data_IF_989346185683
#
_entry.id   IF_989346185683
#
_cell.length_a   1.000
_cell.length_b   1.000
_cell.length_c   1.000
_cell.angle_alpha   90.00
_cell.angle_beta   90.00
_cell.angle_gamma   90.00
#
_symmetry.space_group_name_H-M   'P 1'
#
loop_
_entity.id
_entity.type
_entity.pdbx_description
1 polymer ?
#
# COMPACT_ATOMS: atom_id res chain seq x y z
N UNK A 1 14.90 -13.45 23.55
CA UNK A 1 16.46 -14.20 22.69
C UNK A 1 16.15 -15.18 21.72
N UNK A 2 15.24 -15.81 20.89
CA UNK A 2 14.54 -16.67 20.35
C UNK A 2 13.61 -16.09 19.17
N UNK A 3 13.64 -15.30 18.61
CA UNK A 3 12.38 -14.93 17.43
C UNK A 3 13.09 -15.56 16.50
N UNK A 4 14.45 -15.33 15.99
CA UNK A 4 14.93 -15.40 14.24
C UNK A 4 14.95 -16.79 13.57
N UNK A 5 15.06 -17.80 14.62
CA UNK A 5 15.42 -19.01 14.21
C UNK A 5 14.26 -19.82 13.16
N UNK A 6 13.34 -19.08 13.36
CA UNK A 6 11.82 -19.75 11.98
C UNK A 6 11.63 -18.30 11.10
N UNK A 7 12.38 -17.55 11.32
CA UNK A 7 11.76 -16.21 10.10
C UNK A 7 11.70 -17.04 9.05
N UNK A 8 12.50 -17.65 8.23
CA UNK A 8 12.66 -18.19 6.62
C UNK A 8 11.20 -19.38 6.63
N UNK A 9 11.47 -19.82 7.46
CA UNK A 9 10.10 -20.89 7.12
C UNK A 9 8.73 -20.15 7.51
N UNK A 10 8.70 -19.43 8.08
CA UNK A 10 6.96 -18.88 7.92
C UNK A 10 7.49 -17.58 6.91
N UNK A 11 8.09 -17.22 6.24
CA UNK A 11 8.10 -16.24 5.31
C UNK A 11 7.48 -16.86 3.76
N UNK A 12 7.79 -18.25 4.04
CA UNK A 12 7.46 -18.76 2.70
C UNK A 12 5.89 -18.52 2.74
N UNK A 13 5.22 -18.73 1.29
CA UNK A 13 3.56 -18.59 0.50
C UNK A 13 3.73 -19.92 0.14
N UNK A 14 2.14 -20.24 0.75
CA UNK A 14 1.53 -21.45 0.16
C UNK A 14 1.47 -21.58 -1.24
N UNK A 15 1.22 -22.37 -1.73
CA UNK A 15 0.43 -22.57 -3.63
C UNK A 15 -0.71 -22.75 -3.29
N UNK A 16 -1.24 -21.56 -3.70
CA UNK A 16 -2.74 -22.02 -3.87
C UNK A 16 -3.58 -21.15 -5.15
N UNK A 17 -5.01 -21.96 -5.48
CA UNK A 17 -5.07 -21.56 -7.31
C UNK A 17 -4.99 -20.11 -7.15
N UNK A 18 -5.20 -19.12 -6.47
CA UNK A 18 -5.42 -17.82 -6.78
C UNK A 18 -3.97 -17.24 -6.52
N UNK A 19 -2.41 -17.86 -6.69
CA UNK A 19 -1.49 -17.67 -6.87
C UNK A 19 -1.14 -17.93 -7.99
N UNK A 20 -1.53 -19.14 -8.33
CA UNK A 20 -1.09 -19.39 -10.14
C UNK A 20 -2.04 -18.65 -10.72
N UNK A 21 -3.79 -18.19 -11.01
CA UNK A 21 -4.22 -17.64 -11.92
C UNK A 21 -3.65 -16.19 -11.73
N UNK A 22 -3.60 -15.67 -10.55
CA UNK A 22 -3.33 -13.68 -10.23
C UNK A 22 -2.05 -13.49 -9.70
N UNK A 23 -1.38 -14.63 -9.11
CA UNK A 23 0.22 -14.57 -9.00
C UNK A 23 0.77 -14.95 -10.02
N UNK A 24 0.30 -15.00 -11.20
CA UNK A 24 1.42 -15.59 -12.67
C UNK A 24 2.31 -16.66 -11.74
N UNK A 25 1.64 -18.48 -11.96
CA UNK A 25 2.26 -19.08 -11.30
C UNK A 25 3.63 -18.48 -10.21
N UNK A 26 2.49 -18.39 -9.35
CA UNK A 26 3.49 -17.92 -8.07
C UNK A 26 4.50 -16.88 -8.08
N UNK A 27 4.82 -16.11 -9.39
CA UNK A 27 6.07 -15.31 -9.45
C UNK A 27 5.47 -13.66 -9.06
N UNK A 28 4.57 -13.39 -8.72
CA UNK A 28 5.07 -11.95 -8.27
C UNK A 28 5.36 -12.09 -6.38
N UNK A 29 5.67 -10.99 -5.97
CA UNK A 29 6.22 -10.89 -5.10
C UNK A 29 5.75 -11.21 -3.38
N UNK A 30 3.76 -11.28 -3.92
CA UNK A 30 2.66 -11.18 -2.63
C UNK A 30 2.76 -12.82 -2.62
N UNK A 31 2.67 -13.76 -4.11
CA UNK A 31 2.62 -15.13 -3.96
C UNK A 31 3.83 -16.09 -3.85
N UNK A 32 4.81 -15.31 -4.23
CA UNK A 32 6.29 -16.44 -4.25
C UNK A 32 6.29 -16.81 -3.34
N UNK A 33 6.78 -18.41 -3.17
CA UNK A 33 7.07 -19.35 -1.87
C UNK A 33 8.86 -18.28 -1.77
N UNK A 34 9.15 -18.64 -0.78
CA UNK A 34 10.74 -17.70 -0.48
C UNK A 34 11.86 -18.65 -0.87
N UNK A 35 13.04 -17.96 -1.67
CA UNK A 35 13.79 -18.39 -2.38
C UNK A 35 14.36 -17.25 -3.22
N UNK A 36 15.16 -17.59 -4.17
CA UNK A 36 15.86 -17.01 -4.32
C UNK A 36 15.31 -15.63 -5.51
N UNK A 37 13.91 -16.03 -6.03
CA UNK A 37 13.24 -15.20 -7.04
C UNK A 37 12.38 -14.21 -5.80
N UNK A 38 11.80 -14.73 -4.88
CA UNK A 38 11.12 -13.48 -3.71
C UNK A 38 11.84 -12.98 -3.22
N UNK A 39 13.56 -13.37 -2.85
CA UNK A 39 14.26 -12.26 -2.32
C UNK A 39 14.79 -11.15 -3.36
N UNK A 40 15.00 -11.15 -4.77
CA UNK A 40 15.73 -10.46 -5.70
C UNK A 40 14.68 -10.07 -5.86
N UNK A 41 12.84 -10.19 -5.88
CA UNK A 41 11.94 -9.32 -6.08
C UNK A 41 12.19 -8.54 -4.83
N UNK A 42 12.08 -8.77 -3.96
CA UNK A 42 12.03 -7.96 -2.64
C UNK A 42 13.00 -6.48 -2.75
N UNK A 43 14.35 -7.06 -2.82
CA UNK A 43 15.06 -6.19 -3.15
C UNK A 43 15.09 -5.16 -4.30
N UNK A 44 14.79 -5.35 -5.21
CA UNK A 44 14.45 -4.79 -6.28
C UNK A 44 13.01 -3.60 -6.03
N UNK A 45 11.90 -4.21 -5.35
CA UNK A 45 11.12 -3.25 -4.55
C UNK A 45 11.63 -2.54 -3.27
N UNK A 46 12.38 -2.72 -2.52
CA UNK A 46 13.02 -2.22 -1.54
C UNK A 46 13.72 -0.68 -2.28
N UNK A 47 14.78 -1.35 -3.43
CA UNK A 47 15.35 -0.47 -3.97
C UNK A 47 14.98 0.75 -5.30
N UNK A 48 14.47 0.47 -5.62
CA UNK A 48 13.35 1.13 -6.78
C UNK A 48 12.16 1.51 -6.69
N UNK A 49 11.37 0.72 -5.64
CA UNK A 49 9.48 1.60 -5.15
C UNK A 49 10.05 2.35 -3.87
N UNK A 50 10.54 1.55 -2.76
CA UNK A 50 10.24 1.69 -1.21
C UNK A 50 11.79 2.57 -0.82
N UNK A 51 12.52 2.74 -1.57
CA UNK A 51 13.92 3.22 -1.07
C UNK A 51 13.52 5.23 -0.57
N UNK A 52 14.38 5.56 0.02
CA UNK A 52 14.16 7.49 0.75
C UNK A 52 14.17 8.58 -0.37
N UNK A 53 14.89 7.97 -1.83
CA UNK A 53 14.91 8.69 -2.80
C UNK A 53 13.53 8.64 -3.52
N UNK A 54 13.33 7.64 -3.89
CA UNK A 54 11.95 7.51 -4.59
C UNK A 54 11.03 7.60 -3.86
N UNK A 55 10.45 7.43 -2.50
CA UNK A 55 9.55 8.11 -1.30
C UNK A 55 9.26 9.71 -1.35
N UNK A 56 10.63 10.33 -1.41
CA UNK A 56 10.76 11.86 -1.54
C UNK A 56 10.22 11.96 -3.20
N UNK A 57 10.68 11.43 -4.23
CA UNK A 57 10.57 11.78 -5.71
C UNK A 57 9.38 12.03 -5.62
N UNK A 58 8.17 10.62 -4.99
CA UNK A 58 6.52 11.00 -5.07
C UNK A 58 5.88 11.78 -3.76
N UNK A 59 6.71 12.68 -3.35
CA UNK A 59 6.00 13.40 -1.85
C UNK A 59 5.37 14.39 -2.42
N UNK A 60 5.42 15.25 -3.73
CA UNK A 60 4.35 16.40 -4.13
C UNK A 60 3.46 15.81 -4.17
N UNK A 61 3.25 14.26 -5.09
CA UNK A 61 1.79 13.87 -5.71
C UNK A 61 1.34 13.53 -4.29
N UNK A 62 1.71 13.21 -3.27
CA UNK A 62 0.91 12.43 -2.34
C UNK A 62 -0.05 13.84 -1.04
N UNK A 63 1.54 15.02 -1.19
CA UNK A 63 0.81 15.97 -0.58
C UNK A 63 -0.47 16.58 -1.33
N UNK A 64 -0.44 16.71 -3.16
CA UNK A 64 -1.20 17.20 -3.72
C UNK A 64 -2.78 16.12 -3.40
N UNK A 65 -2.60 15.03 -3.71
CA UNK A 65 -3.73 14.22 -3.33
C UNK A 65 -4.04 14.40 -1.73
N UNK A 66 -3.80 14.57 -0.52
CA UNK A 66 -4.00 15.08 0.34
C UNK A 66 -4.19 16.52 0.92
N UNK A 67 -4.02 17.19 -0.17
CA UNK A 67 -4.66 18.54 -0.37
C UNK A 67 -6.02 18.66 -0.68
N UNK A 68 -6.33 17.44 -2.19
CA UNK A 68 -7.49 17.84 -2.70
C UNK A 68 -8.44 17.03 -1.71
N UNK A 69 -7.94 16.06 -0.91
CA UNK A 69 -9.07 15.81 -0.25
C UNK A 69 -9.32 16.60 1.26
N UNK A 70 -8.33 17.25 1.79
CA UNK A 70 -8.60 18.19 2.18
C UNK A 70 -9.85 19.61 1.93
N UNK A 71 -9.38 19.75 0.74
CA UNK A 71 -10.57 21.30 0.40
C UNK A 71 -12.04 19.96 0.44
N UNK A 72 -12.17 18.98 -0.25
CA UNK A 72 -13.14 18.38 -0.02
C UNK A 72 -14.25 18.36 1.20
N UNK A 73 -13.27 18.03 1.89
CA UNK A 73 -13.83 18.00 3.46
C UNK A 73 -14.22 19.59 3.49
N UNK A 74 -13.24 20.43 3.55
CA UNK A 74 -13.60 21.65 3.67
C UNK A 74 -14.91 22.21 3.39
N UNK A 75 -15.06 21.70 1.91
CA UNK A 75 -16.08 22.45 1.24
C UNK A 75 -17.35 21.63 1.88
N UNK A 76 -17.70 20.58 2.14
CA UNK A 76 -18.32 19.83 2.86
C UNK A 76 -18.64 20.51 4.18
N UNK A 77 -18.02 21.08 4.93
CA UNK A 77 -18.10 21.81 6.25
C UNK A 77 -18.82 23.16 6.09
N UNK A 78 -18.26 23.70 5.12
CA UNK A 78 -18.63 25.40 4.87
C UNK A 78 -20.12 25.69 4.47
N UNK A 79 -20.88 24.38 3.95
CA UNK A 79 -21.97 24.58 3.22
C UNK A 79 -22.85 24.46 4.01
N UNK A 80 -22.84 23.83 5.61
CA UNK A 80 -24.22 23.31 6.31
C UNK A 80 -24.37 24.42 7.23
N UNK A 81 -25.40 24.29 7.20
CA UNK A 81 -26.11 25.43 8.54
C UNK A 81 -25.69 25.45 9.50
N UNK A 82 -25.46 23.77 10.11
CA UNK A 82 -25.52 23.18 11.30
C UNK A 82 -23.88 23.25 11.59
N UNK A 83 -23.70 23.91 12.78
CA UNK A 83 -22.46 23.95 13.40
C UNK A 83 -21.51 22.49 12.99
N UNK A 84 -21.67 21.49 13.02
CA UNK A 84 -21.58 20.03 12.92
C UNK A 84 -21.56 19.51 11.25
N UNK A 85 -20.57 19.34 10.55
CA UNK A 85 -20.87 18.53 9.13
C UNK A 85 -20.48 16.93 9.93
N UNK A 86 -21.50 16.08 9.15
CA UNK A 86 -21.67 14.49 9.48
C UNK A 86 -20.71 14.24 7.71
N UNK A 87 -19.61 13.39 8.22
CA UNK A 87 -18.66 13.03 6.77
C UNK A 87 -18.58 11.56 6.73
N UNK A 88 -18.76 10.73 5.58
CA UNK A 88 -18.44 9.73 5.48
C UNK A 88 -17.05 9.37 5.06
N UNK A 89 -15.97 8.58 6.15
CA UNK A 89 -14.81 8.70 5.51
C UNK A 89 -14.19 7.75 4.88
N UNK A 90 -14.86 6.23 5.12
CA UNK A 90 -14.96 5.27 3.87
C UNK A 90 -14.74 6.05 2.42
N UNK A 91 -15.33 6.01 1.71
CA UNK A 91 -15.62 7.07 0.05
C UNK A 91 -13.96 7.92 0.20
N UNK A 92 -13.92 8.85 1.32
CA UNK A 92 -12.59 9.84 1.38
C UNK A 92 -11.22 9.50 1.17
N UNK A 93 -11.28 8.21 1.90
CA UNK A 93 -9.87 7.31 1.98
C UNK A 93 -9.78 6.83 1.07
N UNK A 94 -10.94 5.98 0.15
CA UNK A 94 -11.16 5.36 -0.66
C UNK A 94 -10.28 5.82 -1.85
N UNK A 95 -10.99 7.35 -2.27
CA UNK A 95 -10.60 8.06 -3.29
C UNK A 95 -8.88 8.07 -3.19
N UNK A 96 -8.50 9.12 -1.29
CA UNK A 96 -7.13 9.34 -1.34
C UNK A 96 -6.08 7.95 -1.46
N UNK A 97 -6.42 6.74 -1.37
CA UNK A 97 -5.62 5.82 -1.90
C UNK A 97 -5.31 5.55 -3.12
N UNK A 98 -6.54 5.77 -4.30
CA UNK A 98 -6.96 4.82 -5.60
C UNK A 98 -6.99 5.99 -6.55
N UNK A 99 -7.03 7.42 -6.20
CA UNK A 99 -7.11 8.36 -6.75
C UNK A 99 -6.24 7.88 -8.21
#
# INVERSE_FOLDING_TARGET
FLTHQNDVVFASRPLSTLGVYVGYNNTMVSAAPYGELWRNLRRICTVEIFSTARLRKSIAIRRDEVRALLRTIHAATSSGENDFASLKLRPLLSGLTFN
#
